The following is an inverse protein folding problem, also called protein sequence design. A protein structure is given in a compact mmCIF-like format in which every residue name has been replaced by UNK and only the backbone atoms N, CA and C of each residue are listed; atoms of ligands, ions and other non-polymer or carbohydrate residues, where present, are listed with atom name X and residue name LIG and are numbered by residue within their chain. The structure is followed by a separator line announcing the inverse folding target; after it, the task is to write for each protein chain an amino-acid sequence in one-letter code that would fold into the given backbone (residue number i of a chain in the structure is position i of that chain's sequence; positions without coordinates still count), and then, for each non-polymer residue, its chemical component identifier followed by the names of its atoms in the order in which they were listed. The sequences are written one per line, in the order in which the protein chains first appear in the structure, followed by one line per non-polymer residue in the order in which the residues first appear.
data_IF_896464596498
#
_entry.id   IF_896464596498
#
_cell.length_a   1.000
_cell.length_b   1.000
_cell.length_c   1.000
_cell.angle_alpha   90.00
_cell.angle_beta   90.00
_cell.angle_gamma   90.00
#
_symmetry.space_group_name_H-M   'P 1'
#
loop_
_entity.id
_entity.type
_entity.pdbx_description
1 polymer ?
#
# COMPACT_ATOMS: atom_id res chain seq x y z
N UNK A 1 -32.64 -3.28 11.78
CA UNK A 1 -31.18 -2.79 11.64
C UNK A 1 -30.52 -3.20 10.22
N UNK A 2 -30.13 -2.43 8.76
CA UNK A 2 -29.42 -3.28 7.71
C UNK A 2 -27.99 -2.17 8.04
N UNK A 3 -27.34 -3.26 7.91
CA UNK A 3 -25.51 -3.02 8.18
C UNK A 3 -24.74 -4.03 6.50
N UNK A 4 -24.44 -2.88 6.26
CA UNK A 4 -23.22 -3.10 5.05
C UNK A 4 -21.77 -2.72 5.39
N UNK A 5 -21.29 -3.56 5.10
CA UNK A 5 -19.56 -3.34 5.31
C UNK A 5 -18.84 -3.39 4.30
N UNK A 6 -17.72 -2.37 3.68
CA UNK A 6 -16.71 -2.73 2.89
C UNK A 6 -15.68 -2.58 3.00
N UNK A 7 -14.42 -3.34 2.72
CA UNK A 7 -13.08 -3.45 3.38
C UNK A 7 -12.14 -2.56 2.48
N UNK A 8 -11.61 -1.98 2.70
CA UNK A 8 -10.23 -1.67 2.16
C UNK A 8 -9.20 -1.65 2.56
N UNK A 9 -8.43 -2.20 1.72
CA UNK A 9 -6.84 -3.00 2.19
C UNK A 9 -6.02 -2.91 1.28
N UNK A 10 -5.23 -4.06 1.10
CA UNK A 10 -3.98 -4.31 0.30
C UNK A 10 -4.40 -4.29 -0.98
N UNK A 11 -5.68 -5.75 -0.91
CA UNK A 11 -6.14 -6.00 -1.91
C UNK A 11 -7.09 -5.08 -2.97
N UNK A 12 -7.71 -3.10 -2.41
CA UNK A 12 -7.97 -2.68 -2.43
C UNK A 12 -9.52 -2.59 -1.80
N UNK A 13 -10.59 -2.09 -2.63
CA UNK A 13 -12.09 -1.88 -1.81
C UNK A 13 -12.72 -3.54 -1.98
N UNK A 14 -13.14 -4.53 -1.45
CA UNK A 14 -13.67 -5.59 -1.09
C UNK A 14 -15.63 -5.41 -0.71
N UNK A 15 -16.23 -5.85 -1.07
CA UNK A 15 -17.83 -5.29 -0.80
C UNK A 15 -18.05 -3.70 -0.97
N UNK A 16 -17.88 -3.17 -2.37
CA UNK A 16 -18.08 -1.56 -2.23
C UNK A 16 -19.76 -1.33 -1.90
N UNK A 17 -20.20 -0.42 -1.38
CA UNK A 17 -21.10 0.19 -0.88
C UNK A 17 -21.56 1.13 -2.17
N UNK A 18 -22.78 0.38 -2.97
CA UNK A 18 -23.48 0.93 -3.77
C UNK A 18 -24.41 2.31 -3.42
N UNK A 19 -24.21 3.10 -4.54
CA UNK A 19 -25.19 4.78 -4.17
C UNK A 19 -25.99 4.29 -3.65
N UNK A 20 -27.60 3.50 -3.74
CA UNK A 20 -28.36 3.32 -3.01
C UNK A 20 -28.20 2.99 -1.91
N UNK A 21 -26.91 1.86 -1.08
CA UNK A 21 -26.96 2.12 -0.14
C UNK A 21 -26.30 3.25 0.65
N UNK A 22 -25.63 3.92 -0.18
CA UNK A 22 -24.93 4.92 0.09
C UNK A 22 -25.72 6.61 0.61
N UNK A 23 -27.12 6.32 0.12
CA UNK A 23 -27.87 7.41 -0.31
C UNK A 23 -29.08 6.84 0.76
N UNK A 24 -29.24 5.98 1.22
CA UNK A 24 -30.23 5.49 2.06
C UNK A 24 -29.65 5.25 3.56
N UNK A 25 -28.23 5.50 3.49
CA UNK A 25 -27.62 5.80 5.15
C UNK A 25 -28.21 6.81 5.89
N UNK A 26 -28.42 6.49 7.15
CA UNK A 26 -28.21 7.10 8.28
C UNK A 26 -27.25 7.89 9.14
N UNK A 27 -26.08 6.70 8.82
CA UNK A 27 -25.20 7.05 10.01
C UNK A 27 -23.93 5.89 9.01
N UNK A 28 -22.30 6.60 8.92
CA UNK A 28 -21.29 5.95 8.52
C UNK A 28 -20.44 5.57 9.77
N UNK A 29 -19.58 4.65 9.90
CA UNK A 29 -18.47 4.63 10.96
C UNK A 29 -17.28 3.76 10.10
N UNK A 30 -16.44 4.78 10.38
CA UNK A 30 -15.26 4.81 9.61
C UNK A 30 -14.36 4.33 10.40
N UNK A 31 -13.54 2.35 10.80
CA UNK A 31 -12.65 2.25 11.85
C UNK A 31 -11.64 1.57 10.77
N UNK A 32 -10.87 2.65 10.83
CA UNK A 32 -9.93 3.14 10.09
C UNK A 32 -8.28 3.24 11.00
N UNK A 33 -7.29 2.59 10.21
CA UNK A 33 -6.03 3.81 10.55
C UNK A 33 -5.24 4.23 9.66
N UNK A 34 -6.07 3.80 8.60
CA UNK A 34 -5.21 4.76 7.14
C UNK A 34 -6.54 5.14 6.45
N UNK A 35 -5.92 6.27 5.58
CA UNK A 35 -6.70 7.04 4.87
C UNK A 35 -8.01 6.46 4.01
N UNK A 36 -9.02 6.58 4.40
CA UNK A 36 -10.22 6.24 3.42
C UNK A 36 -9.89 6.46 1.99
N UNK A 37 -10.08 5.33 0.96
CA UNK A 37 -10.09 5.69 -0.54
C UNK A 37 -11.18 5.94 -1.07
N UNK A 38 -11.63 6.94 -1.66
CA UNK A 38 -12.85 7.97 -2.13
C UNK A 38 -13.85 8.38 -1.17
N UNK A 39 -13.21 8.89 0.18
CA UNK A 39 -14.12 9.78 0.89
C UNK A 39 -15.32 10.52 0.50
N UNK A 40 -15.11 10.98 -0.36
CA UNK A 40 -16.02 11.71 -1.08
C UNK A 40 -17.15 11.42 -1.44
N UNK A 41 -17.63 9.63 -1.38
CA UNK A 41 -18.71 9.04 -1.11
C UNK A 41 -19.87 9.02 -0.08
N UNK A 42 -18.39 9.29 0.73
CA UNK A 42 -19.49 9.65 2.23
C UNK A 42 -20.18 10.89 3.01
N UNK A 43 -19.57 11.90 1.81
CA UNK A 43 -19.79 13.25 2.71
C UNK A 43 -21.36 13.33 2.39
N UNK A 44 -21.71 13.96 3.19
CA UNK A 44 -23.29 14.29 3.81
C UNK A 44 -23.56 13.13 4.80
N UNK A 45 -23.29 12.46 5.38
CA UNK A 45 -23.33 11.08 5.93
C UNK A 45 -22.81 11.47 7.87
N UNK A 46 -23.66 11.58 8.69
CA UNK A 46 -23.31 11.22 9.99
C UNK A 46 -22.27 10.21 9.68
N UNK A 47 -21.04 11.17 10.23
CA UNK A 47 -20.07 9.83 10.30
C UNK A 47 -19.08 9.88 11.42
N UNK A 48 -18.73 8.64 12.42
CA UNK A 48 -18.27 8.15 13.39
C UNK A 48 -16.65 7.55 13.09
N UNK A 49 -15.62 8.08 13.56
CA UNK A 49 -14.35 7.81 13.31
C UNK A 49 -13.52 7.24 14.34
N UNK A 50 -12.96 5.65 14.55
CA UNK A 50 -12.44 5.01 15.54
C UNK A 50 -11.52 4.32 15.22
N UNK A 51 -10.42 3.79 15.74
CA UNK A 51 -9.28 2.60 15.40
C UNK A 51 -9.79 1.48 14.99
N UNK A 52 -9.23 0.47 14.57
CA UNK A 52 -9.90 -0.53 13.63
C UNK A 52 -10.20 -1.48 15.19
N UNK A 53 -9.74 -1.64 15.88
CA UNK A 53 -9.83 -2.28 17.02
C UNK A 53 -11.44 -1.99 17.67
N UNK A 54 -11.86 -0.70 17.98
CA UNK A 54 -13.09 -0.13 19.06
C UNK A 54 -14.36 -1.14 18.30
N UNK A 55 -14.50 -1.51 17.05
CA UNK A 55 -15.44 -2.28 16.29
C UNK A 55 -15.99 -3.52 17.36
N UNK A 56 -14.39 -4.44 17.50
CA UNK A 56 -14.33 -5.70 18.05
C UNK A 56 -14.75 -5.52 19.46
N UNK A 57 -14.62 -4.27 20.37
CA UNK A 57 -15.11 -4.61 21.82
C UNK A 57 -16.20 -3.91 21.85
N UNK A 58 -16.92 -2.88 21.46
CA UNK A 58 -18.12 -2.17 21.76
C UNK A 58 -18.77 -1.85 20.41
N UNK A 59 -18.71 -3.32 19.81
CA UNK A 59 -19.39 -3.16 18.47
C UNK A 59 -20.91 -2.05 18.78
N UNK A 60 -21.52 -2.41 20.07
CA UNK A 60 -23.13 -1.66 20.28
C UNK A 60 -23.05 -0.36 20.36
N UNK A 61 -22.00 0.09 21.45
CA UNK A 61 -22.15 1.39 21.89
C UNK A 61 -21.78 1.96 20.59
N UNK A 62 -20.79 2.07 19.38
CA UNK A 62 -20.58 2.28 18.15
C UNK A 62 -21.91 2.82 18.06
N UNK A 63 -22.58 1.84 17.45
CA UNK A 63 -23.80 2.32 16.66
C UNK A 63 -24.53 2.25 17.48
N UNK A 64 -24.81 3.04 18.59
CA UNK A 64 -25.45 3.51 19.17
C UNK A 64 -25.21 5.22 19.16
N UNK A 65 -24.19 5.37 19.52
CA UNK A 65 -23.25 6.75 19.09
C UNK A 65 -23.35 6.95 17.75
N UNK A 66 -23.35 6.39 16.77
CA UNK A 66 -23.54 6.45 15.02
C UNK A 66 -24.76 6.79 15.16
N UNK A 67 -25.69 6.62 15.03
CA UNK A 67 -26.71 6.70 15.13
C UNK A 67 -27.66 7.86 15.85
N UNK A 68 -27.33 8.53 16.86
CA UNK A 68 -27.20 9.43 17.93
C UNK A 68 -26.95 10.85 17.42
N UNK A 69 -25.67 10.74 16.20
CA UNK A 69 -25.49 11.69 15.87
C UNK A 69 -26.10 12.44 14.51
N UNK A 70 -25.69 14.05 15.22
CA UNK A 70 -26.98 15.05 14.29
C UNK A 70 -27.05 14.67 13.09
N UNK A 71 -27.76 14.70 11.76
CA UNK A 71 -27.50 14.95 10.68
C UNK A 71 -27.20 16.40 9.83
N UNK A 72 -25.62 16.26 9.48
CA UNK A 72 -24.79 17.13 9.13
C UNK A 72 -25.70 18.19 8.40
N UNK A 73 -25.80 19.63 8.98
CA UNK A 73 -26.72 20.58 8.20
C UNK A 73 -25.98 21.20 7.45
N UNK A 74 -26.93 20.84 5.89
CA UNK A 74 -26.31 21.07 4.55
C UNK A 74 -27.06 19.92 3.77
N UNK A 75 -27.38 20.35 2.37
CA UNK A 75 -28.38 19.89 1.16
C UNK A 75 -27.26 18.29 1.28
N UNK A 76 -27.84 17.35 1.16
CA UNK A 76 -27.30 16.40 1.19
C UNK A 76 -26.74 15.62 -0.44
N UNK A 77 -25.94 15.93 -0.81
CA UNK A 77 -25.43 15.57 -2.26
C UNK A 77 -25.27 14.08 -2.36
N UNK A 78 -27.08 13.98 -3.58
CA UNK A 78 -26.94 12.41 -3.62
C UNK A 78 -26.19 11.94 -4.84
N UNK A 79 -25.23 11.24 -3.54
CA UNK A 79 -24.13 9.82 -4.41
C UNK A 79 -24.74 9.69 -5.93
N UNK A 80 -24.35 9.81 -7.18
CA UNK A 80 -24.86 9.22 -8.11
C UNK A 80 -23.49 8.95 -8.96
N UNK A 81 -23.41 6.98 -8.77
CA UNK A 81 -22.60 6.13 -9.09
C UNK A 81 -22.56 6.28 -11.12
N UNK A 82 -21.35 7.19 -11.36
CA UNK A 82 -21.36 7.33 -12.64
C UNK A 82 -20.08 6.43 -12.96
N UNK A 83 -20.69 4.90 -13.05
CA UNK A 83 -19.92 3.76 -13.42
C UNK A 83 -20.59 3.55 -14.39
N UNK A 84 -19.94 4.18 -16.12
CA UNK A 84 -20.05 4.16 -17.54
C UNK A 84 -18.45 2.80 -17.59
N UNK A 85 -19.23 2.13 -17.95
CA UNK A 85 -17.96 0.83 -18.26
C UNK A 85 -16.51 1.29 -19.01
N UNK A 86 -15.72 1.98 -17.76
CA UNK A 86 -14.61 3.06 -18.86
C UNK A 86 -14.32 2.39 -19.69
N UNK A 87 -14.12 2.80 -20.92
CA UNK A 87 -13.64 2.61 -22.37
C UNK A 87 -12.17 1.77 -22.43
N UNK A 88 -11.63 0.74 -23.11
CA UNK A 88 -10.32 0.38 -22.69
C UNK A 88 -9.36 1.37 -23.15
N UNK A 89 -9.50 2.45 -23.86
CA UNK A 89 -9.07 3.71 -24.46
C UNK A 89 -8.89 4.84 -23.49
N UNK A 90 -9.76 5.18 -22.99
CA UNK A 90 -9.63 5.74 -21.51
C UNK A 90 -8.78 5.80 -20.26
N UNK A 91 -9.15 3.81 -20.05
CA UNK A 91 -8.88 3.33 -18.95
C UNK A 91 -7.22 3.22 -19.19
N UNK A 92 -6.46 2.67 -20.66
CA UNK A 92 -5.30 3.26 -20.77
C UNK A 92 -4.69 4.67 -20.47
N UNK A 93 -5.28 4.99 -21.25
CA UNK A 93 -4.83 6.80 -20.94
C UNK A 93 -5.12 6.98 -19.39
N UNK A 94 -5.88 7.12 -18.70
CA UNK A 94 -5.57 6.65 -17.44
C UNK A 94 -4.44 6.68 -16.88
N UNK A 95 -4.04 5.51 -16.98
CA UNK A 95 -2.77 4.78 -16.75
C UNK A 95 -1.61 5.25 -17.20
N UNK A 96 -1.55 5.66 -18.33
CA UNK A 96 -0.43 6.46 -18.50
C UNK A 96 -0.22 8.17 -17.46
N UNK A 97 -1.40 8.88 -17.63
CA UNK A 97 -1.62 10.05 -17.06
C UNK A 97 -0.88 9.46 -15.74
N UNK A 98 -1.19 8.81 -14.91
CA UNK A 98 -1.15 8.58 -13.64
C UNK A 98 0.56 8.05 -13.58
N UNK A 99 1.24 7.37 -14.51
CA UNK A 99 2.89 7.04 -14.77
C UNK A 99 3.37 7.87 -14.49
N UNK A 100 2.83 9.17 -15.56
CA UNK A 100 3.37 10.26 -15.74
C UNK A 100 3.63 11.11 -15.09
N UNK A 101 2.70 11.04 -14.08
CA UNK A 101 2.03 12.74 -13.25
C UNK A 101 3.02 12.09 -11.78
N UNK A 102 3.09 10.92 -11.35
CA UNK A 102 4.22 9.95 -10.19
C UNK A 102 5.50 10.30 -10.74
N UNK A 103 5.70 10.37 -12.11
CA UNK A 103 7.15 10.68 -12.68
C UNK A 103 7.54 12.08 -12.42
N UNK A 104 7.15 12.70 -12.78
CA UNK A 104 7.14 14.47 -12.83
C UNK A 104 7.88 14.96 -11.46
N UNK A 105 7.30 14.54 -10.10
CA UNK A 105 8.17 15.32 -8.99
C UNK A 105 9.47 14.71 -8.34
N UNK A 106 9.52 13.35 -9.52
CA UNK A 106 10.86 13.13 -9.50
C UNK A 106 12.29 13.51 -10.31
N UNK A 107 11.45 13.87 -11.43
CA UNK A 107 11.99 14.43 -12.91
C UNK A 107 12.59 15.84 -12.16
N UNK A 108 11.50 16.57 -11.67
CA UNK A 108 11.79 18.34 -11.10
C UNK A 108 12.70 18.32 -10.23
N UNK A 109 12.88 16.73 -8.88
CA UNK A 109 13.95 16.81 -8.08
C UNK A 109 15.40 16.40 -8.68
N UNK A 110 15.25 15.24 -9.55
CA UNK A 110 16.50 15.19 -10.16
C UNK A 110 17.05 15.98 -10.35
N UNK A 111 16.71 17.74 -11.60
CA UNK A 111 16.79 18.75 -12.03
C UNK A 111 17.12 20.16 -11.20
N UNK A 112 16.48 19.86 -10.30
CA UNK A 112 16.95 20.87 -9.30
C UNK A 112 18.03 20.96 -8.61
N UNK A 113 18.67 19.31 -7.77
CA UNK A 113 19.66 18.97 -7.22
C UNK A 113 20.61 19.11 -8.43
N UNK A 114 20.73 18.73 -9.31
CA UNK A 114 21.53 18.82 -10.68
C UNK A 114 21.77 20.38 -10.60
N UNK A 115 21.01 21.28 -11.17
CA UNK A 115 21.11 22.61 -11.02
C UNK A 115 21.94 23.57 -9.88
N UNK A 116 21.48 22.86 -8.84
CA UNK A 116 21.44 23.63 -7.51
C UNK A 116 23.94 22.93 -7.67
N UNK A 117 23.43 22.20 -8.10
CA UNK A 117 25.24 21.49 -7.81
C UNK A 117 26.24 21.89 -9.29
N UNK A 118 25.52 22.67 -9.77
CA UNK A 118 26.16 22.63 -11.19
C UNK A 118 26.51 24.45 -10.56
N UNK A 119 25.48 25.18 -10.40
CA UNK A 119 25.97 26.32 -9.63
C UNK A 119 26.58 26.34 -8.78
N UNK A 120 26.65 25.49 -7.73
CA UNK A 120 27.35 25.81 -6.59
C UNK A 120 28.95 25.35 -6.56
N UNK A 121 29.37 24.68 -7.65
CA UNK A 121 30.66 23.89 -8.70
C UNK A 121 30.94 25.49 -9.06
N UNK A 122 30.37 26.32 -9.88
CA UNK A 122 30.86 27.42 -10.63
C UNK A 122 31.03 28.52 -9.51
N UNK A 123 30.19 29.29 -8.42
CA UNK A 123 30.58 29.95 -7.58
C UNK A 123 31.74 29.84 -6.64
N UNK A 124 31.94 28.65 -6.43
CA UNK A 124 33.01 28.82 -5.55
C UNK A 124 34.36 28.16 -6.23
N UNK A 125 34.20 28.11 -7.75
CA UNK A 125 35.44 27.54 -7.98
C UNK A 125 35.88 26.03 -7.70
N UNK A 126 34.48 25.45 -7.44
CA UNK A 126 34.82 23.90 -6.66
C UNK A 126 34.46 22.99 -8.02
N UNK A 127 35.09 23.05 -9.34
CA UNK A 127 34.95 22.42 -10.45
C UNK A 127 35.82 20.89 -10.42
N UNK A 128 36.99 20.85 -9.80
CA UNK A 128 37.92 19.97 -9.41
C UNK A 128 37.02 18.65 -8.49
N UNK A 129 36.55 18.96 -7.49
CA UNK A 129 35.23 18.30 -7.06
C UNK A 129 33.98 17.99 -7.47
N UNK A 130 33.46 18.49 -8.65
CA UNK A 130 32.40 18.26 -9.31
C UNK A 130 32.70 16.85 -9.99
N UNK A 131 33.85 17.06 -10.89
CA UNK A 131 34.58 15.65 -11.96
C UNK A 131 34.92 14.56 -11.14
N UNK A 132 35.60 14.78 -10.10
CA UNK A 132 36.53 13.74 -9.20
C UNK A 132 35.15 13.11 -8.64
N UNK A 133 35.63 11.62 -9.27
CA UNK A 133 34.98 10.53 -8.77
C UNK A 133 35.24 10.22 -6.98
N UNK A 134 33.60 9.93 -6.49
CA UNK A 134 33.41 9.63 -5.20
C UNK A 134 33.94 11.32 -4.47
N UNK A 135 33.97 12.26 -4.92
CA UNK A 135 33.51 13.56 -3.96
C UNK A 135 32.30 14.09 -3.92
N UNK A 136 31.76 14.25 -2.76
CA UNK A 136 30.75 15.02 -2.37
C UNK A 136 29.98 15.32 -3.62
N UNK A 137 30.56 16.37 -3.74
CA UNK A 137 29.52 17.46 -4.97
C UNK A 137 29.78 16.17 -6.61
N UNK A 138 30.33 15.50 -6.91
CA UNK A 138 30.03 14.72 -8.15
C UNK A 138 29.00 13.31 -7.42
N UNK A 139 28.99 13.39 -6.13
CA UNK A 139 27.56 12.55 -5.66
C UNK A 139 26.50 13.09 -5.81
N UNK A 140 26.49 14.34 -5.77
CA UNK A 140 25.15 15.28 -5.88
C UNK A 140 24.92 15.27 -7.57
N UNK A 141 25.81 15.45 -8.02
CA UNK A 141 25.99 15.28 -9.66
C UNK A 141 25.31 14.05 -10.29
N UNK A 142 26.06 12.98 -9.95
CA UNK A 142 24.87 11.54 -10.15
C UNK A 142 23.73 11.34 -9.46
N UNK A 143 23.62 11.78 -8.36
CA UNK A 143 22.34 11.56 -8.11
C UNK A 143 21.05 12.16 -9.06
N UNK A 144 21.29 13.62 -9.24
CA UNK A 144 19.99 14.33 -9.84
C UNK A 144 20.22 14.19 -11.57
N UNK A 145 21.85 13.99 -12.31
CA UNK A 145 21.87 13.95 -13.95
C UNK A 145 22.02 12.21 -14.10
N UNK A 146 22.17 11.78 -12.91
CA UNK A 146 21.80 10.01 -13.39
C UNK A 146 20.79 8.59 -12.45
N UNK A 147 21.41 9.05 -11.14
CA UNK A 147 20.42 7.85 -10.40
C UNK A 147 19.09 7.89 -10.36
N UNK A 148 18.47 9.63 -10.09
CA UNK A 148 17.21 9.96 -10.41
C UNK A 148 16.22 9.78 -11.33
N UNK A 149 16.98 9.97 -12.85
CA UNK A 149 16.77 9.99 -14.27
C UNK A 149 16.86 8.19 -14.62
N UNK A 150 17.64 7.44 -14.18
CA UNK A 150 17.56 5.82 -14.16
C UNK A 150 15.70 5.26 -13.51
N UNK A 151 15.73 5.77 -12.39
CA UNK A 151 14.44 5.70 -11.45
C UNK A 151 13.21 6.07 -11.90
N UNK A 152 13.67 7.04 -12.64
CA UNK A 152 11.95 7.75 -13.89
C UNK A 152 11.30 6.45 -14.24
N UNK A 153 11.96 5.55 -14.68
CA UNK A 153 11.88 4.36 -15.67
C UNK A 153 10.86 3.38 -14.81
N UNK A 154 11.72 3.11 -14.11
CA UNK A 154 10.38 1.78 -12.66
C UNK A 154 9.51 2.88 -12.31
N UNK A 155 9.50 3.99 -11.45
CA UNK A 155 8.27 4.70 -11.04
C UNK A 155 7.31 5.00 -11.93
N UNK A 156 7.79 5.27 -13.31
CA UNK A 156 6.53 5.17 -14.55
C UNK A 156 5.85 3.96 -14.74
N UNK A 157 6.50 2.29 -14.52
CA UNK A 157 5.89 1.20 -14.96
C UNK A 157 4.94 0.80 -13.81
N UNK A 158 5.74 1.05 -12.41
CA UNK A 158 4.69 0.60 -11.32
C UNK A 158 3.88 1.40 -10.98
N UNK A 159 3.70 2.72 -11.11
CA UNK A 159 2.65 3.68 -11.09
C UNK A 159 1.37 3.32 -11.99
N UNK A 160 1.58 3.12 -13.90
CA UNK A 160 1.08 2.48 -14.41
C UNK A 160 0.26 1.06 -13.92
N UNK A 161 1.41 0.44 -13.84
CA UNK A 161 0.68 -1.00 -13.39
C UNK A 161 -0.44 -0.90 -11.82
N UNK A 162 -0.12 0.12 -11.00
CA UNK A 162 -0.71 0.20 -9.97
C UNK A 162 -2.19 0.85 -10.22
N UNK A 163 -2.46 1.71 -11.22
CA UNK A 163 -4.03 2.45 -11.83
C UNK A 163 -4.51 1.04 -12.03
N UNK A 164 -4.29 0.03 -12.72
CA UNK A 164 -4.71 -0.94 -12.98
C UNK A 164 -5.22 -1.98 -12.06
N UNK A 165 -4.30 -2.34 -11.28
CA UNK A 165 -4.46 -3.87 -10.40
C UNK A 165 -4.16 -3.01 -8.78
N UNK A 166 -4.13 -2.13 -8.58
CA UNK A 166 -3.56 -1.21 -6.90
C UNK A 166 -2.57 -1.80 -6.78
N UNK A 167 -2.02 -1.76 -5.54
CA UNK A 167 -1.09 -2.01 -4.56
C UNK A 167 -0.52 -3.56 -5.44
N UNK A 168 -1.30 -4.55 -5.32
CA UNK A 168 -0.34 -5.54 -5.49
C UNK A 168 0.12 -5.84 -7.35
N UNK A 169 -0.20 -4.73 -8.09
CA UNK A 169 0.48 -4.64 -9.28
C UNK A 169 1.93 -3.72 -9.35
N UNK A 170 2.06 -2.93 -8.04
CA UNK A 170 3.39 -2.27 -7.78
C UNK A 170 4.85 -2.67 -7.71
N UNK A 171 5.17 -4.49 -7.40
CA UNK A 171 5.98 -5.19 -7.19
C UNK A 171 6.34 -5.48 -8.75
N UNK A 172 5.44 -5.96 -9.27
CA UNK A 172 5.86 -6.40 -11.10
C UNK A 172 5.93 -5.45 -11.70
N UNK A 173 5.58 -4.19 -11.62
CA UNK A 173 5.52 -3.12 -12.17
C UNK A 173 6.88 -2.57 -12.29
N UNK A 174 7.40 -2.21 -11.02
CA UNK A 174 8.76 -1.83 -11.57
C UNK A 174 10.00 -2.84 -11.58
N UNK A 175 9.72 -4.14 -11.64
CA UNK A 175 10.53 -5.12 -11.90
C UNK A 175 10.44 -4.69 -13.55
N UNK A 176 9.19 -4.55 -14.02
CA UNK A 176 9.01 -4.57 -15.29
C UNK A 176 9.70 -3.11 -15.38
N UNK A 177 10.10 -2.15 -15.36
CA UNK A 177 10.18 -0.94 -15.19
C UNK A 177 11.81 -1.08 -15.39
N UNK A 178 12.48 -1.51 -14.16
CA UNK A 178 14.10 -1.87 -14.38
C UNK A 178 14.23 -2.98 -15.61
N UNK A 179 13.49 -3.75 -16.15
CA UNK A 179 13.79 -4.64 -17.04
C UNK A 179 13.70 -3.79 -18.33
N UNK A 180 13.12 -2.62 -18.33
CA UNK A 180 13.16 -1.75 -19.60
C UNK A 180 14.16 -0.66 -19.51
N UNK A 181 15.28 -0.70 -18.07
CA UNK A 181 16.24 0.06 -18.26
C UNK A 181 17.23 -0.74 -19.02
N UNK A 182 17.49 -2.34 -18.34
CA UNK A 182 18.02 -3.58 -18.63
C UNK A 182 18.32 -3.63 -20.53
N UNK A 183 17.54 -3.66 -21.06
CA UNK A 183 16.99 -3.79 -22.54
C UNK A 183 17.43 -2.66 -22.86
N UNK A 184 17.70 -1.33 -22.67
CA UNK A 184 17.80 -0.01 -22.83
C UNK A 184 16.32 0.36 -24.13
N UNK A 185 15.09 -0.50 -23.81
CA UNK A 185 14.12 0.16 -24.23
C UNK A 185 13.49 1.95 -23.65
N UNK A 186 13.79 1.74 -22.25
CA UNK A 186 13.73 3.20 -21.31
C UNK A 186 12.27 3.06 -21.43
N UNK A 187 11.62 4.83 -21.38
CA UNK A 187 10.50 4.96 -21.15
C UNK A 187 9.57 4.23 -22.21
N UNK A 188 9.45 4.45 -23.15
CA UNK A 188 8.56 3.06 -24.05
C UNK A 188 8.30 1.81 -23.10
N UNK A 189 9.64 0.77 -23.15
CA UNK A 189 9.33 -0.41 -22.07
C UNK A 189 8.83 -0.29 -20.75
N UNK A 190 8.77 0.78 -20.32
CA UNK A 190 8.42 1.00 -19.35
C UNK A 190 7.04 0.78 -19.02
N UNK A 191 6.66 1.75 -20.32
CA UNK A 191 4.70 1.91 -20.70
C UNK A 191 4.44 0.33 -21.16
N UNK A 192 5.30 0.04 -21.95
CA UNK A 192 4.46 -1.81 -22.57
C UNK A 192 4.42 -2.28 -21.29
N UNK A 193 5.78 -2.55 -20.29
CA UNK A 193 6.06 -3.17 -19.56
C UNK A 193 4.94 -3.06 -17.98
N UNK A 194 4.97 -2.15 -17.80
CA UNK A 194 3.85 -1.98 -17.03
C UNK A 194 2.39 -1.67 -17.51
N UNK A 195 2.17 -1.60 -18.17
CA UNK A 195 1.00 -2.06 -18.88
C UNK A 195 1.00 -3.84 -18.68
N UNK A 196 1.85 -4.29 -19.47
CA UNK A 196 2.10 -6.05 -19.24
C UNK A 196 1.05 -6.48 -17.80
N UNK A 197 2.77 -5.45 -17.04
CA UNK A 197 2.36 -6.13 -15.17
C UNK A 197 1.36 -5.91 -14.67
N UNK A 198 0.39 -4.92 -15.18
CA UNK A 198 -0.59 -4.30 -14.14
C UNK A 198 -2.30 -5.12 -14.90
N UNK A 199 -2.27 -5.40 -16.42
CA UNK A 199 -3.01 -6.12 -16.88
C UNK A 199 -2.93 -7.74 -16.18
N UNK A 200 -1.64 -8.35 -16.18
CA UNK A 200 -1.48 -9.64 -15.72
C UNK A 200 -1.66 -9.76 -13.86
N UNK A 201 -1.64 -8.62 -13.18
CA UNK A 201 -2.00 -8.77 -11.68
C UNK A 201 -3.35 -8.10 -11.33
N UNK A 202 -4.28 -7.59 -12.85
CA UNK A 202 -5.81 -7.99 -12.41
C UNK A 202 -6.48 -9.00 -13.31
N UNK A 203 -5.84 -9.89 -13.92
CA UNK A 203 -6.20 -10.89 -14.21
C UNK A 203 -6.23 -11.87 -12.99
N UNK A 204 -4.74 -12.20 -12.24
CA UNK A 204 -4.32 -12.98 -11.29
C UNK A 204 -5.53 -12.29 -10.38
N UNK A 205 -5.78 -11.37 -10.15
CA UNK A 205 -6.69 -11.05 -8.67
C UNK A 205 -7.96 -11.42 -9.08
N UNK A 206 -8.83 -11.67 -10.75
CA UNK A 206 -10.10 -12.01 -10.87
C UNK A 206 -10.00 -13.75 -11.17
N UNK A 207 -9.18 -14.51 -11.59
CA UNK A 207 -8.94 -15.55 -11.40
C UNK A 207 -8.47 -16.49 -9.58
N UNK A 208 -7.84 -15.59 -8.75
CA UNK A 208 -7.62 -16.25 -7.89
C UNK A 208 -8.22 -15.46 -6.37
N UNK A 209 -9.20 -16.39 -5.70
CA UNK A 209 -10.05 -16.01 -5.09
C UNK A 209 -9.08 -15.28 -3.78
N UNK A 210 -9.42 -14.93 -3.05
CA UNK A 210 -8.52 -13.82 -1.95
C UNK A 210 -8.56 -15.29 -0.62
N UNK A 211 -9.48 -16.27 -0.66
CA UNK A 211 -9.27 -16.73 0.21
C UNK A 211 -7.79 -17.38 0.37
N UNK A 212 -7.02 -17.25 -0.53
CA UNK A 212 -5.72 -18.09 -0.56
C UNK A 212 -4.75 -17.47 -0.15
N UNK A 213 -4.93 -16.31 0.19
CA UNK A 213 -3.43 -15.39 0.59
C UNK A 213 -3.02 -14.84 2.08
N UNK A 214 -4.56 -15.75 2.96
CA UNK A 214 -4.40 -15.57 4.41
C UNK A 214 -3.47 -16.48 5.07
N UNK A 215 -3.64 -17.80 4.52
CA UNK A 215 -3.43 -19.17 4.86
C UNK A 215 -1.82 -19.42 5.02
N UNK A 216 -0.92 -18.35 3.83
CA UNK A 216 0.73 -18.59 4.30
C UNK A 216 1.38 -17.91 4.72
N UNK A 217 0.97 -17.30 5.60
CA UNK A 217 1.50 -16.09 6.83
C UNK A 217 1.49 -16.45 8.18
N UNK A 218 0.65 -17.71 8.94
CA UNK A 218 0.99 -18.00 10.15
C UNK A 218 1.62 -19.02 10.16
N UNK A 219 2.53 -19.60 8.89
CA UNK A 219 3.53 -20.50 9.24
C UNK A 219 4.75 -20.22 9.19
N UNK A 220 5.23 -19.08 8.74
CA UNK A 220 6.53 -18.45 8.58
C UNK A 220 6.78 -17.70 9.61
N UNK A 221 5.66 -17.18 10.61
CA UNK A 221 5.59 -16.25 11.78
C UNK A 221 6.05 -17.56 12.72
N UNK A 222 5.00 -18.41 12.82
CA UNK A 222 5.46 -19.81 13.43
C UNK A 222 6.76 -20.23 13.76
N UNK A 223 7.69 -20.15 12.61
CA UNK A 223 8.86 -21.25 12.73
C UNK A 223 9.66 -20.34 12.25
N UNK A 224 9.94 -19.27 13.09
CA UNK A 224 10.72 -17.89 13.29
C UNK A 224 11.10 -17.94 15.07
N UNK A 225 10.21 -17.65 15.85
CA UNK A 225 9.62 -18.01 17.09
C UNK A 225 10.83 -18.85 17.94
N UNK A 226 10.61 -19.58 17.35
CA UNK A 226 11.15 -20.98 18.57
C UNK A 226 13.03 -21.27 18.65
N UNK A 227 13.36 -21.05 17.62
CA UNK A 227 15.11 -21.58 17.31
C UNK A 227 16.13 -21.15 17.86
N UNK A 228 16.52 -19.39 18.35
CA UNK A 228 17.21 -19.13 19.49
C UNK A 228 17.31 -19.07 20.64
N UNK A 229 16.46 -20.21 21.52
CA UNK A 229 16.51 -20.13 22.96
C UNK A 229 16.80 -21.79 23.60
N UNK A 230 17.78 -22.09 22.89
CA UNK A 230 18.75 -23.44 23.22
C UNK A 230 19.88 -23.98 23.20
N UNK A 231 20.91 -22.69 23.24
CA UNK A 231 22.26 -22.72 23.24
C UNK A 231 22.83 -21.78 24.89
N UNK A 232 22.66 -22.66 25.69
CA UNK A 232 23.87 -22.04 26.65
C UNK A 232 23.11 -21.98 28.14
N UNK A 233 22.69 -23.42 28.53
CA UNK A 233 22.95 -23.68 30.01
C UNK A 233 23.46 -24.52 30.40
N UNK A 234 25.02 -24.76 31.29
CA UNK A 234 25.70 -25.47 31.94
C UNK A 234 24.67 -25.68 33.17
N UNK A 235 25.55 -26.91 33.49
CA UNK A 235 25.02 -27.46 34.65
C UNK A 235 24.86 -26.97 35.82
N UNK A 236 23.40 -27.02 36.82
CA UNK A 236 23.46 -26.71 37.94
C UNK A 236 22.49 -27.43 38.45
N UNK A 237 22.60 -28.36 39.51
CA UNK A 237 22.59 -28.85 40.76
C UNK A 237 20.83 -29.25 41.37
N UNK A 238 20.59 -30.44 40.84
CA UNK A 238 19.07 -30.96 41.91
C UNK A 238 19.89 -30.80 43.49
N UNK A 239 19.09 -29.77 44.09
CA UNK A 239 18.88 -29.84 45.07
C UNK A 239 18.17 -29.30 46.04
N UNK A 240 16.66 -30.94 46.55
CA UNK A 240 16.41 -30.34 47.65
C UNK A 240 14.75 -30.16 47.63
N UNK A 241 13.79 -31.07 47.79
CA UNK A 241 11.76 -30.68 48.05
C UNK A 241 11.16 -29.29 47.57
N UNK A 242 10.65 -29.99 46.36
CA UNK A 242 9.04 -29.95 46.46
C UNK A 242 8.48 -30.33 45.41
N UNK A 243 7.76 -30.97 44.88
CA UNK A 243 6.42 -31.37 44.27
C UNK A 243 6.23 -30.34 43.15
N UNK A 244 6.46 -30.92 42.09
CA UNK A 244 5.51 -31.00 40.33
C UNK A 244 4.60 -32.06 40.43
N UNK A 245 3.34 -31.68 41.07
CA UNK A 245 2.05 -32.30 40.69
C UNK A 245 1.72 -32.24 39.11
N UNK A 246 1.61 -33.66 38.50
CA UNK A 246 1.57 -33.38 37.22
C UNK A 246 -0.27 -33.74 37.04
N UNK A 247 -0.82 -33.32 36.71
CA UNK A 247 -2.29 -32.97 36.89
C UNK A 247 -2.46 -32.64 35.16
N UNK A 248 -2.92 -33.62 34.25
CA UNK A 248 -3.91 -33.51 33.47
C UNK A 248 -3.01 -34.54 31.69
N UNK A 249 -2.93 -36.22 32.42
CA UNK A 249 -2.75 -37.19 31.45
C UNK A 249 -2.83 -38.64 32.24
N UNK A 250 -4.25 -38.56 32.70
CA UNK A 250 -4.74 -39.88 33.26
C UNK A 250 -6.24 -39.80 33.60
N UNK A 251 -6.88 -40.03 32.41
CA UNK A 251 -8.44 -40.61 32.39
C UNK A 251 -8.87 -40.42 30.98
N UNK A 252 -7.91 -41.81 30.71
CA UNK A 252 -8.42 -42.31 29.69
C UNK A 252 -7.77 -43.91 30.25
N UNK A 253 -9.24 -44.45 30.73
CA UNK A 253 -9.02 -45.94 30.89
C UNK A 253 -9.55 -45.94 32.53
N UNK A 254 -10.73 -46.28 32.89
CA UNK A 254 -11.84 -46.80 33.84
C UNK A 254 -13.23 -46.31 33.31
#
# INVERSE_FOLDING_TARGET
MNVYVEKQGANGIEGRLTAQQLNAAKACIFAAEVAIKESERFAGIPALSVPVAEPIRHAEALIQQALALEPVQGDRAVYQETAAPKSLKTELKQALLSGISFAVPLIVAGGTVLAVSVLLAQMLGLQHLFDQENSWLWMYRKLGGGMLGILMVPVLAAYTAYSLADKPALAPGFAAGLAANMIGSGFLGAIAGGLIAGYLMRWVKNHLPPEQQIQRLPDLLSVSGHRHLRRGQPDAVCGGRARCVDQQRADRLA
#
